data_IF_238692398015
#
_entry.id   IF_238692398015
#
_cell.length_a   1.000
_cell.length_b   1.000
_cell.length_c   1.000
_cell.angle_alpha   90.00
_cell.angle_beta   90.00
_cell.angle_gamma   90.00
#
_symmetry.space_group_name_H-M   'P 1'
#
loop_
_entity.id
_entity.type
_entity.pdbx_description
1 polymer ?
#
# COMPACT_ATOMS: atom_id res chain seq x y z
N UNK A 1 -2.17 17.40 -9.72
CA UNK A 1 -2.38 18.76 -8.37
C UNK A 1 -3.90 18.55 -8.33
N UNK A 2 -4.47 19.36 -7.73
CA UNK A 2 -6.06 19.26 -7.22
C UNK A 2 -6.71 20.15 -7.38
N UNK A 3 -7.63 20.59 -7.71
CA UNK A 3 -8.99 21.92 -8.34
C UNK A 3 -9.32 21.87 -6.78
N UNK A 4 -9.84 23.66 -6.72
CA UNK A 4 -10.96 23.54 -5.62
C UNK A 4 -11.93 22.82 -5.94
N UNK A 5 -12.72 23.01 -4.79
CA UNK A 5 -14.18 22.13 -5.19
C UNK A 5 -14.06 20.78 -5.35
N UNK A 6 -12.90 19.87 -6.08
CA UNK A 6 -13.08 18.83 -6.70
C UNK A 6 -13.46 17.76 -5.76
N UNK A 7 -13.77 16.41 -5.79
CA UNK A 7 -13.85 15.72 -4.92
C UNK A 7 -12.67 14.50 -5.39
N UNK A 8 -11.84 13.85 -4.87
CA UNK A 8 -10.74 13.53 -4.84
C UNK A 8 -11.08 12.29 -3.57
N UNK A 9 -10.97 10.86 -3.65
CA UNK A 9 -11.00 9.74 -2.97
C UNK A 9 -9.63 9.42 -2.46
N UNK A 10 -9.66 9.45 -1.33
CA UNK A 10 -8.16 9.26 -0.61
C UNK A 10 -8.45 8.23 0.94
N UNK A 11 -7.50 7.95 1.70
CA UNK A 11 -7.50 6.99 2.93
C UNK A 11 -7.28 5.84 3.04
N UNK A 12 -6.39 5.45 3.97
CA UNK A 12 -6.18 4.22 4.42
C UNK A 12 -6.89 3.30 4.95
N UNK A 13 -7.50 3.78 5.73
CA UNK A 13 -8.45 3.12 6.68
C UNK A 13 -10.11 3.07 6.16
N UNK A 14 -9.86 2.86 4.87
CA UNK A 14 -11.40 3.14 3.76
C UNK A 14 -11.34 4.12 3.37
N UNK A 15 -12.38 4.56 2.40
CA UNK A 15 -12.79 5.57 1.16
C UNK A 15 -12.96 6.44 1.69
N UNK A 16 -12.57 7.70 1.74
CA UNK A 16 -12.82 9.26 2.22
C UNK A 16 -12.46 9.72 1.37
N UNK A 17 -13.52 10.83 1.23
CA UNK A 17 -13.87 12.08 0.43
C UNK A 17 -12.90 13.03 0.82
N UNK A 18 -11.93 13.34 0.07
CA UNK A 18 -11.31 14.65 0.33
C UNK A 18 -11.74 16.03 -0.99
N UNK A 19 -12.48 17.02 -0.34
CA UNK A 19 -12.38 18.30 -0.93
C UNK A 19 -11.78 19.57 -1.02
N UNK A 20 -11.17 19.64 -1.25
CA UNK A 20 -9.90 20.88 -1.48
C UNK A 20 -10.81 22.92 -1.40
N UNK A 21 -10.51 23.73 -0.95
CA UNK A 21 -11.21 24.72 -0.91
C UNK A 21 -10.77 25.51 -2.22
N UNK A 22 -9.15 25.56 -2.33
CA UNK A 22 -8.73 26.32 -3.11
C UNK A 22 -7.44 24.64 -4.40
N UNK A 23 -6.97 25.51 -5.32
CA UNK A 23 -6.08 24.65 -5.80
C UNK A 23 -4.49 24.42 -5.44
N UNK A 24 -4.06 23.50 -5.92
CA UNK A 24 -2.44 23.40 -5.23
C UNK A 24 -2.37 21.42 -5.69
N UNK A 25 -0.80 21.55 -5.39
CA UNK A 25 -0.13 20.35 -6.03
C UNK A 25 0.00 19.36 -4.20
N UNK A 26 -0.08 17.54 -4.75
CA UNK A 26 0.02 16.80 -3.58
C UNK A 26 1.86 16.53 -4.09
N UNK A 27 2.63 16.99 -2.85
CA UNK A 27 3.60 16.50 -3.28
C UNK A 27 4.61 15.50 -2.25
N UNK A 28 4.93 13.71 -3.02
CA UNK A 28 5.35 12.98 -2.34
C UNK A 28 6.09 13.55 -1.38
N UNK A 29 5.95 13.13 0.66
CA UNK A 29 6.75 13.94 1.61
C UNK A 29 8.17 12.69 1.42
N UNK A 30 9.60 12.61 0.95
CA UNK A 30 10.58 12.03 0.58
C UNK A 30 11.03 11.13 1.46
N UNK A 31 10.07 9.65 1.46
CA UNK A 31 10.71 9.13 2.66
C UNK A 31 10.11 7.38 1.96
N UNK A 32 11.04 6.74 1.20
CA UNK A 32 10.41 5.25 1.19
C UNK A 32 10.53 5.01 -0.21
N UNK A 33 11.09 5.04 -1.22
CA UNK A 33 11.09 3.73 -2.52
C UNK A 33 9.88 2.82 -1.86
N UNK A 34 7.89 2.97 -2.70
CA UNK A 34 7.28 1.73 -2.46
C UNK A 34 7.98 0.60 -2.89
N UNK A 35 7.85 -0.23 -1.59
CA UNK A 35 8.32 -1.33 -2.23
C UNK A 35 7.11 -2.37 -2.31
N UNK A 36 7.71 -2.66 -4.18
CA UNK A 36 6.62 -3.28 -4.52
C UNK A 36 6.83 -5.04 -4.85
N UNK A 37 6.17 -5.69 -3.47
CA UNK A 37 6.57 -6.91 -3.77
C UNK A 37 5.49 -7.95 -4.68
N UNK A 38 6.25 -8.22 -5.95
CA UNK A 38 5.84 -9.48 -6.34
C UNK A 38 5.87 -11.22 -5.88
N UNK A 39 4.90 -12.07 -5.52
CA UNK A 39 4.82 -12.89 -5.17
C UNK A 39 3.96 -13.70 -5.79
N UNK A 40 4.90 -15.06 -6.70
CA UNK A 40 4.57 -16.07 -7.75
C UNK A 40 4.19 -17.31 -6.69
N UNK A 41 2.91 -18.00 -6.60
CA UNK A 41 2.68 -19.28 -5.78
C UNK A 41 2.58 -20.35 -6.98
N UNK A 42 2.52 -21.48 -6.72
CA UNK A 42 3.06 -22.56 -7.57
C UNK A 42 1.89 -22.70 -6.98
N UNK A 43 1.02 -23.49 -7.84
CA UNK A 43 -0.42 -24.47 -7.26
C UNK A 43 -1.67 -23.17 -7.39
N UNK A 44 -1.32 -21.89 -7.81
CA UNK A 44 -2.80 -21.18 -7.85
C UNK A 44 -3.95 -20.88 -6.83
N UNK A 45 -4.67 -20.31 -6.71
CA UNK A 45 -5.12 -19.78 -5.98
C UNK A 45 -6.24 -20.57 -4.64
N UNK A 46 -5.71 -21.92 -4.48
CA UNK A 46 -6.37 -22.78 -3.59
C UNK A 46 -5.22 -22.94 -3.05
N UNK A 47 -3.94 -22.93 -3.69
CA UNK A 47 -2.54 -23.23 -2.44
C UNK A 47 -2.69 -21.84 -1.37
N UNK A 48 -3.06 -21.21 -1.65
CA UNK A 48 -3.14 -19.70 -1.10
C UNK A 48 -4.20 -19.72 0.05
N UNK A 49 -5.39 -20.18 -0.20
CA UNK A 49 -6.17 -20.71 0.91
C UNK A 49 -6.25 -20.93 2.16
N UNK A 50 -5.31 -22.43 1.96
CA UNK A 50 -4.96 -23.23 2.61
C UNK A 50 -3.87 -22.60 3.53
N UNK A 51 -3.03 -21.82 3.65
CA UNK A 51 -1.65 -21.10 3.51
C UNK A 51 -2.14 -19.51 4.43
N UNK A 52 -2.93 -19.04 4.69
CA UNK A 52 -2.99 -17.88 5.18
C UNK A 52 -1.97 -17.19 5.94
N UNK A 53 -1.79 -18.16 7.37
CA UNK A 53 -1.21 -17.98 8.53
C UNK A 53 0.18 -17.53 8.28
N UNK A 54 0.79 -18.93 7.38
CA UNK A 54 1.99 -19.03 6.51
C UNK A 54 2.40 -17.61 5.58
N UNK A 55 1.49 -17.44 4.94
CA UNK A 55 1.65 -16.30 4.02
C UNK A 55 1.76 -14.85 5.18
N UNK A 56 1.32 -14.68 6.17
CA UNK A 56 1.23 -13.71 7.12
C UNK A 56 2.72 -13.24 7.78
N UNK A 57 2.98 -14.53 8.08
CA UNK A 57 4.56 -15.12 8.77
C UNK A 57 5.36 -14.81 7.21
N UNK A 58 5.13 -15.23 6.88
CA UNK A 58 6.38 -15.22 5.35
C UNK A 58 6.97 -13.48 5.15
N UNK A 59 5.21 -12.48 5.22
CA UNK A 59 5.40 -11.14 4.73
C UNK A 59 5.99 -10.31 6.25
N UNK A 60 5.72 -11.07 7.24
CA UNK A 60 6.30 -10.72 8.62
C UNK A 60 7.32 -10.11 8.45
N UNK A 61 8.39 -11.40 8.28
CA UNK A 61 9.52 -11.73 8.29
C UNK A 61 10.16 -10.87 7.27
N UNK A 62 9.59 -10.51 5.78
CA UNK A 62 10.43 -10.33 4.37
C UNK A 62 9.95 -8.56 5.18
N UNK A 63 9.42 -8.16 5.32
CA UNK A 63 9.39 -6.87 6.15
C UNK A 63 10.38 -6.69 7.09
N UNK A 64 10.25 -7.32 8.18
CA UNK A 64 11.52 -6.77 8.85
C UNK A 64 12.45 -7.33 8.72
N UNK A 65 13.03 -7.72 7.77
CA UNK A 65 14.29 -7.80 7.02
C UNK A 65 14.45 -6.69 6.32
N UNK A 66 13.81 -6.24 5.57
CA UNK A 66 13.56 -4.83 4.71
C UNK A 66 13.84 -4.31 5.80
N UNK A 67 13.26 -3.66 6.75
CA UNK A 67 13.58 -2.59 7.88
C UNK A 67 14.78 -2.46 8.70
N UNK A 68 14.86 -3.71 8.77
CA UNK A 68 16.64 -3.90 9.44
C UNK A 68 18.18 -3.41 8.52
N UNK A 69 17.57 -3.23 7.23
CA UNK A 69 18.86 -3.20 6.12
C UNK A 69 18.35 -1.42 5.93
N UNK A 70 17.43 -0.91 6.27
CA UNK A 70 17.65 0.74 6.48
C UNK A 70 18.36 1.44 8.04
#
# INVERSE_FOLDING_TARGET
PVLGGGAYLVGERGPEVFRPAGAGSIEPMGGGAGVTVNVSVDGGAQGLLRSEAQIARMLARATALGARRM
#
